data_IF_226213409883
#
_entry.id   IF_226213409883
#
_cell.length_a   1.000
_cell.length_b   1.000
_cell.length_c   1.000
_cell.angle_alpha   90.00
_cell.angle_beta   90.00
_cell.angle_gamma   90.00
#
_symmetry.space_group_name_H-M   'P 1'
#
loop_
_entity.id
_entity.type
_entity.pdbx_description
1 polymer ?
#
# COMPACT_ATOMS: atom_id res chain seq x y z
N UNK A 1 25.52 -33.26 68.33
CA UNK A 1 26.64 -32.81 66.75
C UNK A 1 25.92 -33.56 65.59
N UNK A 2 24.94 -32.53 65.66
CA UNK A 2 24.14 -32.47 64.61
C UNK A 2 24.85 -32.28 63.01
N UNK A 3 24.58 -33.03 61.64
CA UNK A 3 25.21 -33.07 60.66
C UNK A 3 24.35 -31.80 59.69
N UNK A 4 24.35 -30.88 59.53
CA UNK A 4 23.79 -29.76 58.20
C UNK A 4 23.91 -30.71 56.80
N UNK A 5 22.59 -31.34 56.67
CA UNK A 5 22.80 -31.91 55.52
C UNK A 5 22.43 -30.43 54.37
N UNK A 6 23.18 -28.81 54.64
CA UNK A 6 23.21 -28.45 53.05
C UNK A 6 23.59 -28.49 52.27
N UNK A 7 23.26 -29.10 51.18
CA UNK A 7 24.09 -29.05 49.78
C UNK A 7 23.34 -27.63 48.97
N UNK A 8 24.55 -26.64 48.70
CA UNK A 8 24.11 -25.46 48.22
C UNK A 8 23.82 -25.11 46.89
N UNK A 9 23.47 -26.57 45.90
CA UNK A 9 23.66 -26.53 44.41
C UNK A 9 22.22 -26.71 44.21
N UNK A 10 21.56 -26.35 44.41
CA UNK A 10 19.88 -25.68 44.10
C UNK A 10 19.94 -24.14 43.72
N UNK A 11 20.82 -23.82 43.33
CA UNK A 11 20.97 -22.09 42.58
C UNK A 11 19.86 -22.25 41.93
N UNK A 12 18.85 -21.10 42.20
CA UNK A 12 17.63 -20.58 41.54
C UNK A 12 17.91 -20.66 40.02
N UNK A 13 17.28 -21.27 39.24
CA UNK A 13 17.81 -21.87 38.12
C UNK A 13 16.74 -20.29 37.21
N UNK A 14 17.01 -19.22 37.21
CA UNK A 14 16.57 -18.13 36.74
C UNK A 14 16.60 -18.35 35.28
N UNK A 15 15.32 -18.60 34.72
CA UNK A 15 15.14 -18.55 33.69
C UNK A 15 15.00 -17.28 32.34
N UNK A 16 16.32 -17.18 31.78
CA UNK A 16 16.16 -15.76 31.33
C UNK A 16 15.34 -15.84 30.00
N UNK A 17 14.35 -15.27 29.89
CA UNK A 17 13.09 -15.19 28.99
C UNK A 17 13.83 -14.33 27.52
N UNK A 18 13.80 -14.66 26.64
CA UNK A 18 13.47 -13.83 25.45
C UNK A 18 12.56 -13.72 24.78
N UNK A 19 12.78 -12.04 25.25
CA UNK A 19 11.54 -11.03 24.73
C UNK A 19 11.65 -10.97 23.36
N UNK A 20 11.27 -11.34 21.93
CA UNK A 20 11.28 -11.24 20.94
C UNK A 20 9.88 -9.62 20.56
N UNK A 21 10.10 -8.64 20.52
CA UNK A 21 9.62 -7.88 19.67
C UNK A 21 9.42 -7.69 18.39
N UNK A 22 8.59 -8.47 17.65
CA UNK A 22 8.42 -8.33 16.08
C UNK A 22 7.74 -7.19 16.05
N UNK A 23 8.49 -6.09 15.44
CA UNK A 23 7.85 -4.68 14.95
C UNK A 23 7.01 -5.00 13.47
N UNK A 24 5.88 -5.07 13.09
CA UNK A 24 5.51 -5.28 11.70
C UNK A 24 6.00 -3.88 11.15
N UNK A 25 6.85 -3.36 9.79
CA UNK A 25 7.03 -3.09 9.46
C UNK A 25 6.05 -2.72 7.65
N UNK A 26 5.79 -1.50 8.40
CA UNK A 26 4.65 -0.52 7.25
C UNK A 26 5.37 -0.83 5.99
N UNK A 27 4.73 -1.98 4.84
CA UNK A 27 4.73 -2.15 3.76
C UNK A 27 4.87 -0.97 2.77
N UNK A 28 3.81 -0.02 3.57
CA UNK A 28 3.56 1.09 2.70
C UNK A 28 4.57 1.85 2.90
N UNK A 29 5.63 2.25 3.96
CA UNK A 29 6.62 3.06 4.30
C UNK A 29 8.06 2.42 3.40
N UNK A 30 8.02 1.16 3.13
CA UNK A 30 9.20 0.25 2.60
C UNK A 30 8.97 0.43 1.16
N UNK A 31 7.91 0.97 0.24
CA UNK A 31 7.45 0.93 -1.23
C UNK A 31 6.81 2.41 -1.43
N UNK A 32 7.12 3.21 -0.38
CA UNK A 32 6.89 4.75 -0.87
C UNK A 32 7.50 4.76 -2.05
N UNK A 33 7.23 5.36 -2.77
CA UNK A 33 7.36 5.38 -4.54
C UNK A 33 7.19 6.66 -4.14
N UNK A 34 8.42 7.87 -4.66
CA UNK A 34 7.91 9.56 -4.76
C UNK A 34 6.93 9.58 -6.10
N UNK A 35 6.14 10.49 -4.89
CA UNK A 35 4.81 11.38 -5.97
C UNK A 35 5.32 11.29 -7.42
N UNK A 36 4.74 11.07 -8.38
CA UNK A 36 4.70 11.54 -9.63
C UNK A 36 4.64 12.76 -9.43
N UNK A 37 5.31 13.65 -10.06
CA UNK A 37 4.78 15.33 -9.95
C UNK A 37 3.78 15.70 -11.16
N UNK A 38 2.63 16.17 -10.10
CA UNK A 38 1.23 16.48 -10.84
C UNK A 38 1.71 17.57 -12.14
N UNK A 39 1.26 16.90 -13.13
CA UNK A 39 1.82 17.94 -14.35
C UNK A 39 0.98 19.13 -14.54
N UNK A 40 1.43 20.56 -14.78
CA UNK A 40 0.49 21.72 -15.04
C UNK A 40 -0.75 21.39 -15.83
N UNK A 41 -0.28 20.73 -16.54
CA UNK A 41 -1.82 20.46 -17.70
C UNK A 41 -1.86 19.05 -18.45
N UNK A 42 -2.87 18.84 -18.60
CA UNK A 42 -3.16 17.44 -19.95
C UNK A 42 -3.26 17.68 -20.85
N UNK A 43 -2.56 18.99 -22.18
CA UNK A 43 -2.36 18.74 -23.00
C UNK A 43 -1.16 17.69 -23.75
N UNK A 44 -1.59 17.66 -25.26
CA UNK A 44 -0.71 16.42 -25.57
C UNK A 44 -0.94 15.09 -24.60
N UNK A 45 -1.28 14.95 -23.82
CA UNK A 45 -1.07 13.60 -23.07
C UNK A 45 -2.51 12.63 -23.29
N UNK A 46 -2.17 11.12 -22.76
CA UNK A 46 -2.99 10.21 -22.79
C UNK A 46 -3.76 10.27 -21.63
N UNK A 47 -4.93 10.53 -20.98
CA UNK A 47 -5.64 9.94 -19.82
C UNK A 47 -6.11 8.45 -19.92
N UNK A 48 -5.74 7.97 -19.02
CA UNK A 48 -6.18 6.38 -19.41
C UNK A 48 -7.48 6.30 -17.89
N UNK A 49 -8.48 6.01 -18.17
CA UNK A 49 -9.75 5.86 -17.14
C UNK A 49 -10.12 4.11 -17.25
N UNK A 50 -9.81 3.84 -15.93
CA UNK A 50 -9.64 2.37 -15.42
C UNK A 50 -11.28 2.32 -14.73
N UNK A 51 -11.80 1.62 -15.17
CA UNK A 51 -13.12 0.99 -14.41
C UNK A 51 -13.04 -0.26 -14.26
N UNK A 52 -13.88 -0.48 -12.66
CA UNK A 52 -13.85 -1.20 -11.78
C UNK A 52 -14.68 -2.33 -11.51
N UNK A 53 -15.77 -1.98 -12.75
CA UNK A 53 -16.35 -2.96 -12.69
C UNK A 53 -18.03 -2.76 -12.04
N UNK A 54 -17.88 -1.54 -10.92
CA UNK A 54 -18.87 -1.31 -10.04
C UNK A 54 -19.95 -0.80 -11.02
N UNK A 55 -21.40 -1.15 -10.94
CA UNK A 55 -22.37 -0.76 -11.42
C UNK A 55 -22.53 1.22 -11.78
N UNK A 56 -22.80 1.41 -12.96
CA UNK A 56 -22.79 2.48 -13.66
C UNK A 56 -21.28 3.45 -13.27
N UNK A 57 -20.18 2.81 -12.64
CA UNK A 57 -18.95 3.61 -12.89
C UNK A 57 -18.82 3.68 -14.44
N UNK A 58 -19.04 3.30 -15.52
CA UNK A 58 -18.98 3.22 -16.45
C UNK A 58 -19.23 4.67 -17.01
N UNK A 59 -20.51 4.99 -17.09
CA UNK A 59 -21.86 6.20 -17.53
C UNK A 59 -20.27 7.67 -17.01
N UNK A 60 -20.46 6.81 -15.43
CA UNK A 60 -19.29 8.37 -14.95
C UNK A 60 -18.45 8.61 -15.36
N UNK A 61 -17.20 7.49 -15.27
CA UNK A 61 -16.11 7.75 -16.43
C UNK A 61 -16.09 8.11 -17.21
N UNK A 62 -17.01 7.73 -18.47
CA UNK A 62 -17.58 8.46 -19.71
C UNK A 62 -17.86 9.64 -19.65
N UNK A 63 -18.45 10.21 -19.17
CA UNK A 63 -18.64 11.41 -18.44
C UNK A 63 -17.22 12.20 -18.20
N UNK A 64 -16.73 11.90 -17.11
CA UNK A 64 -15.86 12.58 -16.98
C UNK A 64 -14.55 12.43 -17.88
N UNK A 65 -14.56 11.80 -18.91
CA UNK A 65 -13.27 11.63 -20.49
C UNK A 65 -14.21 12.78 -21.05
N UNK A 66 -15.17 12.74 -21.63
CA UNK A 66 -15.47 14.14 -22.32
C UNK A 66 -15.21 15.14 -21.69
N UNK A 67 -15.61 15.44 -20.81
CA UNK A 67 -15.31 16.84 -19.59
C UNK A 67 -13.67 17.14 -19.54
N UNK A 68 -12.83 16.08 -19.71
CA UNK A 68 -11.26 16.48 -19.44
C UNK A 68 -11.07 16.94 -21.36
N UNK A 69 -11.74 15.93 -22.38
CA UNK A 69 -11.12 16.56 -23.62
C UNK A 69 -12.18 17.95 -23.45
N UNK A 70 -13.12 18.14 -22.88
CA UNK A 70 -13.37 19.47 -23.34
C UNK A 70 -12.82 20.84 -22.76
N UNK A 71 -11.71 20.52 -21.83
CA UNK A 71 -11.18 21.15 -20.68
C UNK A 71 -9.57 21.30 -21.39
N UNK A 72 -8.83 20.07 -22.27
CA UNK A 72 -7.64 19.89 -22.16
C UNK A 72 -7.45 19.96 -24.05
N UNK A 73 -6.48 20.67 -23.86
CA UNK A 73 -6.32 21.18 -25.56
C UNK A 73 -5.40 19.51 -26.69
N UNK A 74 -5.91 18.66 -27.73
CA UNK A 74 -5.42 17.42 -28.12
C UNK A 74 -4.77 16.06 -27.12
N UNK A 75 -5.57 16.19 -25.99
CA UNK A 75 -5.99 15.21 -24.98
C UNK A 75 -6.37 14.41 -25.13
N UNK A 76 -5.90 12.51 -25.29
CA UNK A 76 -6.15 11.26 -25.68
C UNK A 76 -7.15 11.36 -24.37
N UNK A 77 -8.26 9.94 -24.35
CA UNK A 77 -8.43 9.37 -23.61
C UNK A 77 -9.26 8.22 -24.17
N UNK A 78 -8.26 6.90 -23.07
CA UNK A 78 -8.31 5.84 -23.52
C UNK A 78 -9.45 4.99 -22.07
N UNK A 79 -10.51 4.08 -22.24
CA UNK A 79 -11.41 3.84 -21.43
C UNK A 79 -10.67 2.26 -21.47
N UNK A 80 -10.35 1.65 -19.94
CA UNK A 80 -10.30 0.68 -19.74
C UNK A 80 -11.05 -0.16 -18.83
N UNK A 81 -11.53 -1.61 -18.79
CA UNK A 81 -11.99 -2.40 -18.05
C UNK A 81 -10.80 -2.96 -16.68
N UNK A 82 -11.49 -3.32 -15.97
CA UNK A 82 -10.53 -3.81 -14.70
C UNK A 82 -9.44 -5.26 -15.70
N UNK A 83 -10.16 -6.20 -16.19
CA UNK A 83 -9.92 -7.28 -16.60
C UNK A 83 -8.70 -6.92 -17.98
N UNK A 84 -8.48 -5.46 -18.68
CA UNK A 84 -8.03 -5.35 -19.58
C UNK A 84 -6.92 -4.05 -19.89
N UNK A 85 -6.40 -3.82 -18.75
CA UNK A 85 -5.22 -2.38 -18.81
C UNK A 85 -4.07 -3.06 -18.85
N UNK A 86 -3.02 -2.51 -19.82
CA UNK A 86 -1.94 -2.84 -20.01
C UNK A 86 -1.27 -3.10 -18.81
#
# INVERSE_FOLDING_TARGET
MGRSDYDPKEGIQMHLLEVLNPVATQRGVLTAMTTTPRPASLDNKTVGLLWSGTHGGDVALKRAGEMIQERFQTVSVNFYTGGNYP
#
